data_IF_697234273232
#
_entry.id   IF_697234273232
#
_cell.length_a   1.000
_cell.length_b   1.000
_cell.length_c   1.000
_cell.angle_alpha   90.00
_cell.angle_beta   90.00
_cell.angle_gamma   90.00
#
_symmetry.space_group_name_H-M   'P 1'
#
loop_
_entity.id
_entity.type
_entity.pdbx_description
1 polymer ?
#
# COMPACT_ATOMS: atom_id res chain seq x y z
N UNK A 1 40.01 25.60 -17.70
CA UNK A 1 39.00 24.36 -16.91
C UNK A 1 37.69 24.30 -17.40
N UNK A 2 37.60 23.23 -17.79
CA UNK A 2 36.19 22.82 -18.05
C UNK A 2 35.69 22.58 -16.83
N UNK A 3 34.23 23.45 -16.63
CA UNK A 3 33.55 22.84 -15.78
C UNK A 3 33.04 21.87 -15.75
N UNK A 4 32.98 20.59 -15.39
CA UNK A 4 32.00 19.29 -15.66
C UNK A 4 30.69 19.91 -14.70
N UNK A 5 29.80 20.53 -15.84
CA UNK A 5 28.24 20.51 -15.04
C UNK A 5 28.18 19.31 -14.71
N UNK A 6 28.01 18.84 -13.18
CA UNK A 6 27.00 17.67 -12.95
C UNK A 6 25.68 17.67 -14.05
N UNK A 7 25.31 16.75 -14.90
CA UNK A 7 24.24 16.58 -15.33
C UNK A 7 23.63 15.76 -14.21
N UNK A 8 22.91 16.44 -13.38
CA UNK A 8 21.77 16.32 -12.71
C UNK A 8 20.58 15.44 -13.50
N UNK A 9 21.41 14.50 -14.39
CA UNK A 9 20.19 13.94 -14.76
C UNK A 9 19.24 12.79 -13.53
N UNK A 10 18.32 13.82 -12.99
CA UNK A 10 17.06 12.87 -12.15
C UNK A 10 17.17 12.00 -13.58
N UNK A 11 17.29 10.94 -13.69
CA UNK A 11 16.73 9.50 -14.59
C UNK A 11 15.39 9.77 -14.47
N UNK A 12 14.65 9.71 -15.01
CA UNK A 12 13.21 9.62 -14.75
C UNK A 12 12.81 8.25 -14.80
N UNK A 13 12.65 8.03 -13.55
CA UNK A 13 12.41 6.31 -13.47
C UNK A 13 11.02 6.23 -13.68
N UNK A 14 11.15 5.48 -14.97
CA UNK A 14 9.84 5.14 -15.49
C UNK A 14 9.20 3.75 -14.67
N UNK A 15 7.85 3.99 -14.30
CA UNK A 15 7.06 3.31 -13.39
C UNK A 15 7.21 1.90 -13.38
N UNK A 16 7.19 1.03 -13.02
CA UNK A 16 7.09 -0.63 -13.28
C UNK A 16 5.95 -0.70 -14.19
N UNK A 17 5.40 -1.25 -14.73
CA UNK A 17 4.40 -1.88 -15.42
C UNK A 17 3.08 -2.31 -14.50
N UNK A 18 2.01 -1.59 -14.37
CA UNK A 18 1.35 -2.08 -13.53
C UNK A 18 0.43 -3.56 -13.85
N UNK A 19 1.03 -4.48 -14.44
CA UNK A 19 0.86 -5.59 -13.96
C UNK A 19 2.03 -6.11 -13.61
N UNK A 20 3.18 -5.77 -13.57
CA UNK A 20 3.94 -6.20 -12.45
C UNK A 20 4.05 -5.85 -11.35
N UNK A 21 3.43 -4.67 -10.98
CA UNK A 21 3.16 -4.13 -9.55
C UNK A 21 2.05 -4.81 -9.23
N UNK A 22 0.80 -5.12 -9.79
CA UNK A 22 0.11 -6.37 -9.23
C UNK A 22 0.81 -7.33 -8.78
N UNK A 23 1.67 -7.81 -9.82
CA UNK A 23 2.41 -9.08 -9.26
C UNK A 23 3.38 -9.22 -7.77
N UNK A 24 3.84 -8.71 -8.13
CA UNK A 24 5.30 -7.67 -6.32
C UNK A 24 3.96 -7.60 -5.14
N UNK A 25 2.89 -6.64 -5.45
CA UNK A 25 2.10 -6.65 -4.13
C UNK A 25 1.20 -7.58 -3.90
N UNK A 26 0.97 -8.50 -5.12
CA UNK A 26 -0.12 -9.90 -4.42
C UNK A 26 1.50 -11.11 -3.84
N UNK A 27 2.47 -10.82 -3.85
CA UNK A 27 3.32 -11.79 -3.21
C UNK A 27 4.19 -11.01 -2.41
N UNK A 28 3.84 -9.59 -1.58
CA UNK A 28 4.33 -9.11 -0.97
C UNK A 28 4.00 -9.76 0.34
N UNK A 29 4.50 -9.60 2.32
CA UNK A 29 4.04 -9.89 2.78
C UNK A 29 3.51 -8.45 3.57
N UNK A 30 2.77 -8.65 4.39
CA UNK A 30 1.89 -7.19 4.92
C UNK A 30 1.86 -7.60 6.39
N UNK A 31 2.26 -6.71 7.27
CA UNK A 31 2.23 -6.59 9.08
C UNK A 31 1.73 -6.00 9.73
N UNK A 32 0.62 -5.52 10.64
CA UNK A 32 -0.15 -4.97 11.21
C UNK A 32 0.56 -4.84 12.72
N UNK A 33 0.79 -4.24 13.60
CA UNK A 33 1.15 -4.13 14.78
C UNK A 33 0.15 -3.85 16.02
N UNK A 34 -0.10 -4.87 16.95
CA UNK A 34 -1.10 -4.85 17.78
C UNK A 34 -0.47 -4.89 19.29
N UNK A 35 -0.26 -3.44 19.91
CA UNK A 35 0.73 -3.85 20.37
C UNK A 35 2.06 -3.84 20.46
N UNK A 36 2.23 -5.14 21.11
CA UNK A 36 4.27 -5.41 20.88
C UNK A 36 4.25 -6.46 19.92
N UNK A 37 3.11 -7.18 18.90
CA UNK A 37 3.26 -7.71 18.13
C UNK A 37 2.79 -7.63 16.57
N UNK A 38 3.52 -8.03 15.54
CA UNK A 38 2.94 -8.24 14.24
C UNK A 38 2.57 -9.17 13.82
N UNK A 39 1.44 -8.93 13.22
CA UNK A 39 0.64 -9.53 12.57
C UNK A 39 0.35 -9.78 10.97
N UNK A 40 0.52 -10.97 10.30
CA UNK A 40 1.01 -11.46 8.93
C UNK A 40 -0.42 -11.32 8.42
N UNK A 41 -0.73 -10.29 7.29
CA UNK A 41 -1.64 -10.87 5.73
C UNK A 41 -1.63 -10.89 4.58
N UNK A 42 -1.41 -10.77 3.49
CA UNK A 42 -1.28 -11.46 2.27
C UNK A 42 -2.51 -11.46 1.44
N UNK A 43 -2.28 -11.13 0.46
CA UNK A 43 -3.45 -11.06 -0.54
C UNK A 43 -3.51 -13.06 -1.30
N UNK A 44 -4.45 -12.74 -0.99
CA UNK A 44 -5.63 -14.32 -1.48
C UNK A 44 -6.05 -14.99 -0.03
N UNK A 45 -5.52 -14.61 0.69
CA UNK A 45 -5.35 -15.50 2.24
C UNK A 45 -6.18 -14.86 3.48
N UNK A 46 -6.84 -15.76 3.89
CA UNK A 46 -7.68 -14.95 5.25
C UNK A 46 -6.74 -14.10 5.95
N UNK A 47 -7.00 -13.44 6.36
CA UNK A 47 -6.33 -12.47 7.77
C UNK A 47 -7.61 -12.70 8.97
N UNK A 48 -7.89 -13.75 9.33
CA UNK A 48 -8.77 -14.47 10.64
C UNK A 48 -8.03 -14.06 11.75
N UNK A 49 -6.38 -14.10 11.92
CA UNK A 49 -5.99 -14.04 12.94
C UNK A 49 -5.94 -12.42 13.03
N UNK A 50 -5.70 -11.61 12.10
CA UNK A 50 -6.11 -10.09 12.17
C UNK A 50 -6.77 -9.47 12.58
N UNK A 51 -8.19 -10.23 12.13
CA UNK A 51 -9.71 -10.00 12.36
C UNK A 51 -10.21 -10.29 13.87
N UNK A 52 -9.64 -11.58 14.21
CA UNK A 52 -9.94 -11.70 15.60
C UNK A 52 -9.18 -10.56 16.58
N UNK A 53 -8.21 -9.74 16.56
CA UNK A 53 -7.03 -8.73 17.48
C UNK A 53 -7.87 -7.62 17.41
N UNK A 54 -8.76 -7.41 15.86
CA UNK A 54 -8.83 -5.88 15.64
C UNK A 54 -10.66 -5.65 15.61
N UNK A 55 -11.50 -6.79 15.15
CA UNK A 55 -12.51 -7.23 15.20
C UNK A 55 -13.40 -5.41 14.78
N UNK A 56 -12.99 -5.59 13.56
CA UNK A 56 -13.89 -4.55 12.32
C UNK A 56 -14.42 -5.18 11.29
N UNK A 57 -15.15 -4.31 10.52
CA UNK A 57 -15.63 -4.64 9.31
C UNK A 57 -15.13 -4.81 8.40
N UNK A 58 -14.63 -3.95 8.06
CA UNK A 58 -13.57 -3.63 6.77
C UNK A 58 -12.18 -3.10 7.08
N UNK A 59 -11.11 -3.53 6.26
CA UNK A 59 -9.59 -2.92 6.39
C UNK A 59 -9.24 -2.93 5.33
N UNK A 60 -7.75 -1.52 5.18
CA UNK A 60 -7.79 -1.33 4.15
C UNK A 60 -5.91 -1.05 4.84
N UNK A 61 -5.01 -1.92 3.93
CA UNK A 61 -3.38 -1.03 4.08
C UNK A 61 -3.04 -0.33 3.28
N UNK A 62 -2.63 1.19 3.80
CA UNK A 62 -2.75 2.06 3.08
C UNK A 62 -1.22 2.49 3.21
N UNK A 63 0.26 3.32 2.64
CA UNK A 63 1.14 3.51 2.74
C UNK A 63 1.45 5.29 2.05
N UNK A 64 1.99 6.24 2.05
CA UNK A 64 2.47 7.65 1.67
C UNK A 64 3.55 6.88 1.00
N UNK A 65 4.35 5.90 1.21
CA UNK A 65 5.84 6.15 0.85
C UNK A 65 5.63 5.81 -0.92
N UNK A 66 6.91 6.10 -1.25
CA UNK A 66 7.14 5.72 -2.73
C UNK A 66 6.34 5.96 -3.91
N UNK A 67 5.39 7.66 -4.30
CA UNK A 67 4.45 7.38 -4.70
C UNK A 67 4.47 6.94 -5.95
N UNK A 68 3.48 6.60 -6.70
CA UNK A 68 3.27 5.80 -8.05
C UNK A 68 4.60 4.34 -8.41
N UNK A 69 4.66 3.74 -7.13
CA UNK A 69 6.22 2.91 -7.18
C UNK A 69 7.36 3.36 -7.71
N UNK A 70 7.45 4.59 -7.84
CA UNK A 70 9.07 4.87 -7.42
C UNK A 70 9.91 5.87 -6.57
N UNK A 71 11.07 5.12 -6.02
CA UNK A 71 11.49 5.62 -4.88
C UNK A 71 11.65 7.10 -5.04
N UNK A 72 11.15 7.55 -4.24
CA UNK A 72 10.95 8.92 -3.65
C UNK A 72 12.21 9.61 -2.67
N UNK A 73 12.61 8.85 -1.90
CA UNK A 73 14.01 9.28 -1.06
C UNK A 73 13.30 8.89 0.56
N UNK A 74 14.27 8.94 1.17
CA UNK A 74 13.44 8.49 2.79
C UNK A 74 12.98 10.13 3.49
N UNK A 75 13.43 11.07 2.86
CA UNK A 75 12.78 12.36 3.70
C UNK A 75 11.79 12.56 3.17
N UNK A 76 11.68 12.75 1.54
CA UNK A 76 10.01 12.69 1.15
C UNK A 76 9.30 11.66 1.41
N UNK A 77 9.18 10.18 1.53
CA UNK A 77 8.78 9.64 2.48
C UNK A 77 8.07 9.41 3.60
N UNK A 78 9.56 10.04 4.28
CA UNK A 78 8.63 10.50 6.04
C UNK A 78 7.87 11.63 6.15
N UNK A 79 7.96 12.69 5.44
CA UNK A 79 6.92 13.76 5.25
C UNK A 79 5.77 13.38 4.51
N UNK A 80 5.35 12.55 3.58
CA UNK A 80 4.62 12.18 3.17
C UNK A 80 3.94 11.00 4.20
N UNK A 81 4.10 10.19 4.79
CA UNK A 81 3.88 9.83 6.11
C UNK A 81 3.04 10.74 7.28
N UNK A 82 3.85 11.61 7.63
CA UNK A 82 3.41 12.45 8.37
C UNK A 82 2.25 13.22 7.60
N UNK A 83 1.65 13.34 6.42
CA UNK A 83 0.63 14.56 6.20
C UNK A 83 -0.16 12.78 6.20
N UNK A 84 0.15 11.69 5.54
CA UNK A 84 -1.13 10.58 5.73
C UNK A 84 -1.69 10.18 7.21
N UNK A 85 -0.60 10.19 8.29
CA UNK A 85 -0.97 9.93 9.22
C UNK A 85 -1.75 11.29 10.06
N UNK A 86 -1.59 12.41 9.69
CA UNK A 86 -2.36 13.63 10.06
C UNK A 86 -4.28 13.51 9.65
N UNK A 87 -3.70 13.31 8.75
CA UNK A 87 -5.49 13.11 7.65
C UNK A 87 -6.07 11.89 7.94
N UNK A 88 -5.17 10.52 8.54
CA UNK A 88 -6.21 9.44 9.16
C UNK A 88 -6.59 10.16 10.20
N UNK A 89 -5.46 10.74 11.08
CA UNK A 89 -6.28 11.03 12.76
C UNK A 89 -7.53 11.81 12.76
N UNK A 90 -7.80 12.95 11.32
CA UNK A 90 -8.67 13.81 11.27
C UNK A 90 -9.97 13.05 10.92
N UNK A 91 -9.98 11.57 10.88
CA UNK A 91 -10.59 11.01 10.78
C UNK A 91 -11.34 10.34 11.59
N UNK A 92 -12.51 10.00 12.35
CA UNK A 92 -13.17 8.97 13.29
C UNK A 92 -12.55 7.69 13.03
N UNK A 93 -11.67 6.99 12.48
CA UNK A 93 -11.26 5.46 12.06
C UNK A 93 -10.16 5.41 12.68
N UNK A 94 -10.30 4.14 13.29
CA UNK A 94 -9.15 3.32 14.11
C UNK A 94 -7.79 2.79 13.38
N UNK A 95 -6.85 3.40 13.53
CA UNK A 95 -5.57 3.02 13.00
C UNK A 95 -4.57 2.37 13.63
N UNK A 96 -3.80 1.58 12.59
CA UNK A 96 -2.71 0.29 13.66
C UNK A 96 -1.77 0.70 12.12
N UNK A 97 -0.57 1.31 13.21
CA UNK A 97 0.92 0.58 12.29
C UNK A 97 1.09 -0.76 11.89
N UNK A 98 1.26 -0.63 10.18
CA UNK A 98 1.78 -1.74 9.62
C UNK A 98 2.67 -1.33 8.68
N UNK A 99 3.45 -2.12 8.03
CA UNK A 99 4.52 -2.03 6.97
C UNK A 99 4.09 -3.06 6.14
N UNK A 100 4.94 -2.90 4.95
CA UNK A 100 4.98 -4.13 3.72
C UNK A 100 5.89 -4.50 2.93
N UNK A 101 6.36 -5.68 2.72
CA UNK A 101 8.14 -5.88 2.24
C UNK A 101 7.92 -6.93 1.59
N UNK A 102 8.52 -6.41 0.54
CA UNK A 102 8.99 -7.75 -0.39
C UNK A 102 8.80 -9.52 -0.18
N UNK A 103 8.49 -10.59 -0.80
CA UNK A 103 8.58 -11.77 -0.47
C UNK A 103 10.35 -12.02 0.22
N UNK A 104 11.07 -11.31 -0.09
CA UNK A 104 12.51 -11.69 0.84
C UNK A 104 12.88 -10.71 1.77
N UNK A 105 11.57 -9.97 2.22
CA UNK A 105 11.39 -9.35 3.66
C UNK A 105 12.28 -7.93 3.28
N UNK A 106 12.94 -7.72 2.02
CA UNK A 106 13.26 -5.98 2.12
C UNK A 106 12.41 -5.22 1.26
N UNK A 107 12.66 -3.81 0.97
CA UNK A 107 11.99 -3.21 -0.03
C UNK A 107 10.82 -2.59 1.18
N UNK A 108 10.74 -2.23 2.76
CA UNK A 108 9.73 -2.30 3.83
C UNK A 108 9.24 -0.79 3.33
N UNK A 109 8.07 -0.74 3.39
CA UNK A 109 7.15 0.36 3.52
C UNK A 109 6.13 0.58 4.67
N UNK A 110 6.45 1.56 5.36
CA UNK A 110 5.45 2.11 6.30
C UNK A 110 4.40 2.71 6.41
N UNK A 111 3.71 1.86 6.82
CA UNK A 111 2.02 2.41 6.49
C UNK A 111 1.02 2.17 7.77
N UNK A 112 -0.17 2.13 7.67
CA UNK A 112 -1.00 2.33 8.40
C UNK A 112 -2.30 0.90 7.94
N UNK A 113 -2.69 0.38 8.87
CA UNK A 113 -3.94 -0.75 8.63
C UNK A 113 -5.26 0.22 9.18
N UNK A 114 -6.20 0.32 8.16
CA UNK A 114 -7.41 1.33 8.82
C UNK A 114 -8.47 0.52 8.37
N UNK A 115 -9.35 0.58 9.87
CA UNK A 115 -10.37 -0.28 10.36
C UNK A 115 -11.40 0.50 9.80
N UNK A 116 -12.62 -0.33 9.13
CA UNK A 116 -13.94 0.10 8.88
C UNK A 116 -13.94 1.65 8.11
N UNK A 117 -13.24 1.39 7.11
CA UNK A 117 -13.43 2.36 6.21
C UNK A 117 -14.12 1.57 4.90
N UNK A 118 -14.60 2.50 4.21
CA UNK A 118 -15.69 2.11 3.04
C UNK A 118 -14.95 2.69 1.49
N UNK A 119 -15.24 1.59 0.52
CA UNK A 119 -14.56 1.69 -0.30
C UNK A 119 -14.04 3.11 -1.17
N UNK A 120 -15.17 4.15 -1.41
CA UNK A 120 -14.57 5.48 -1.55
C UNK A 120 -13.81 6.16 -0.89
N UNK A 121 -14.29 5.97 0.33
CA UNK A 121 -12.96 6.54 1.40
C UNK A 121 -11.57 5.98 1.16
N UNK A 122 -11.34 4.84 0.92
CA UNK A 122 -10.34 3.74 0.31
C UNK A 122 -9.53 4.08 -0.57
N UNK A 123 -10.40 4.22 -1.77
CA UNK A 123 -10.06 4.47 -2.70
C UNK A 123 -9.39 5.88 -3.00
N UNK A 124 -10.18 6.90 -1.95
CA UNK A 124 -9.87 8.12 -2.08
C UNK A 124 -8.27 8.51 -1.43
N UNK A 125 -8.23 7.49 -0.58
CA UNK A 125 -6.91 7.41 0.22
C UNK A 125 -5.39 6.79 -0.72
N UNK A 126 -6.36 6.42 -1.51
CA UNK A 126 -4.88 5.63 -2.16
C UNK A 126 -4.41 6.43 -3.41
N UNK A 127 -5.31 7.45 -3.90
CA UNK A 127 -5.91 8.30 -5.17
C UNK A 127 -4.58 9.39 -4.47
N UNK A 128 -5.76 10.13 -3.40
CA UNK A 128 -4.32 11.23 -2.89
C UNK A 128 -3.10 10.94 -2.44
N UNK A 129 -2.38 9.98 -2.30
CA UNK A 129 -1.54 9.88 -2.05
C UNK A 129 -0.66 8.80 -2.87
N UNK A 130 -0.95 8.92 -4.09
CA UNK A 130 -0.49 8.43 -5.50
C UNK A 130 -0.03 7.03 -5.11
N UNK A 131 -0.93 6.11 -4.68
CA UNK A 131 -0.82 4.79 -4.46
C UNK A 131 -1.00 3.98 -6.26
N UNK A 132 -0.39 2.96 -6.48
CA UNK A 132 -0.77 2.38 -7.51
C UNK A 132 -2.03 1.12 -7.03
N UNK A 133 -1.37 0.69 -5.72
CA UNK A 133 -2.46 -0.13 -4.91
C UNK A 133 -2.48 -0.22 -3.36
N UNK A 134 -3.50 -0.47 -3.11
CA UNK A 134 -3.64 -0.76 -1.55
C UNK A 134 -4.31 -2.36 -1.41
N UNK A 135 -3.85 -2.66 -0.27
CA UNK A 135 -5.30 -3.96 0.34
C UNK A 135 -6.13 -3.35 0.84
N UNK A 136 -7.40 -4.04 0.36
CA UNK A 136 -8.98 -4.14 1.15
C UNK A 136 -9.20 -5.01 1.07
N UNK A 137 -9.67 -5.94 2.22
CA UNK A 137 -10.85 -6.64 2.73
C UNK A 137 -11.81 -6.28 3.08
N UNK A 138 -12.97 -7.14 3.51
CA UNK A 138 -14.34 -7.27 4.34
C UNK A 138 -14.15 -8.46 5.66
N UNK A 139 -14.15 -8.43 6.19
CA UNK A 139 -14.48 -9.57 7.15
C UNK A 139 -14.88 -10.50 6.94
N UNK A 140 -13.90 -11.69 7.21
CA UNK A 140 -14.54 -12.93 6.91
C UNK A 140 -13.67 -13.43 5.56
N UNK A 141 -13.57 -12.27 4.45
CA UNK A 141 -13.04 -12.45 3.23
C UNK A 141 -11.64 -12.79 3.36
N UNK A 142 -10.97 -13.50 2.08
CA UNK A 142 -9.66 -13.28 1.53
C UNK A 142 -9.15 -11.75 1.45
N UNK A 143 -7.81 -11.62 1.93
CA UNK A 143 -7.40 -9.99 1.93
C UNK A 143 -7.04 -9.93 -0.10
N UNK A 144 -7.79 -8.93 -0.27
CA UNK A 144 -7.78 -8.22 -1.89
C UNK A 144 -6.60 -7.23 -2.06
N UNK A 145 -6.21 -7.37 -3.32
CA UNK A 145 -5.48 -5.80 -4.18
C UNK A 145 -5.88 -5.23 -4.58
N UNK A 146 -6.03 -4.03 -4.38
CA UNK A 146 -7.25 -2.88 -5.01
C UNK A 146 -5.95 -2.37 -6.04
N UNK A 147 -6.10 -2.49 -7.08
CA UNK A 147 -4.92 -1.95 -8.04
C UNK A 147 -6.20 -0.06 -8.67
N UNK A 148 -5.20 0.87 -8.49
CA UNK A 148 -5.83 1.86 -8.86
C UNK A 148 -5.52 2.37 -10.34
N UNK A 149 -6.23 1.24 -11.44
CA UNK A 149 -6.20 1.75 -12.37
C UNK A 149 -6.97 1.30 -13.12
N UNK A 150 -7.09 1.10 -14.63
CA UNK A 150 -8.13 0.08 -15.64
C UNK A 150 -6.96 -1.16 -15.67
N UNK A 151 -7.51 -2.29 -15.55
CA UNK A 151 -6.85 -2.93 -15.93
C UNK A 151 -5.92 -3.43 -17.33
N UNK A 152 -4.73 -3.81 -17.09
CA UNK A 152 -4.10 -3.56 -18.27
C UNK A 152 -4.45 -5.31 -19.02
N UNK A 153 -3.83 -4.64 -20.28
CA UNK A 153 -4.14 -6.11 -21.31
C UNK A 153 -3.66 -7.41 -20.88
N UNK A 154 -2.03 -7.09 -20.21
CA UNK A 154 -1.08 -8.07 -20.13
C UNK A 154 -1.43 -8.18 -18.34
N UNK A 155 -2.02 -8.39 -17.80
CA UNK A 155 -2.43 -8.48 -16.04
C UNK A 155 -2.94 -9.55 -15.80
N UNK A 156 -1.88 -9.93 -14.86
CA UNK A 156 -1.82 -11.28 -14.22
C UNK A 156 -3.96 -11.57 -14.12
N UNK A 157 -3.54 -12.94 -14.58
CA UNK A 157 -4.69 -13.22 -13.83
C UNK A 157 -5.31 -13.51 -12.59
N UNK A 158 -5.33 -13.22 -11.47
CA UNK A 158 -5.93 -13.31 -10.16
C UNK A 158 -6.79 -12.76 -9.80
N UNK A 159 -7.38 -14.11 -9.52
CA UNK A 159 -8.73 -13.67 -8.67
C UNK A 159 -9.34 -12.91 -7.65
N UNK A 160 -8.13 -12.49 -7.18
CA UNK A 160 -7.92 -11.14 -5.60
C UNK A 160 -7.62 -10.42 -5.60
N UNK A 161 -7.11 -10.04 -7.33
CA UNK A 161 -6.66 -8.55 -7.58
C UNK A 161 -8.16 -7.50 -8.22
N UNK A 162 -8.68 -7.02 -7.72
CA UNK A 162 -9.53 -5.59 -8.70
C UNK A 162 -8.91 -4.77 -8.48
N UNK A 163 -9.03 -4.37 -10.52
CA UNK A 163 -9.40 -3.00 -11.18
C UNK A 163 -9.94 -2.32 -11.28
N UNK A 164 -9.87 -0.68 -10.77
CA UNK A 164 -10.69 0.76 -10.82
C UNK A 164 -10.26 1.07 -11.79
N UNK A 165 -11.65 1.61 -12.98
CA UNK A 165 -11.16 2.31 -13.48
C UNK A 165 -12.07 2.37 -14.62
#
# INVERSE_FOLDING_TARGET
MPMIRAMDGELEQTPPALGDLARLYAAAHYFVVVGRKEWLFQVGQSAADVERQLGAGSYQFVTAWNPRSCPAGEARNLEAAQVLEQRLRETSLSIHRALGCNAQGGAVEHGWLVLDVGWDQADALARDFGQAGTLYWLAGEPVRLRMQAPRPHDAPDDMFTDWTG
#
